data_IF_079604161127
#
_entry.id   IF_079604161127
#
_cell.length_a   1.000
_cell.length_b   1.000
_cell.length_c   1.000
_cell.angle_alpha   90.00
_cell.angle_beta   90.00
_cell.angle_gamma   90.00
#
_symmetry.space_group_name_H-M   'P 1'
#
loop_
_entity.id
_entity.type
_entity.pdbx_description
1 polymer ?
#
# COMPACT_ATOMS: atom_id res chain seq x y z
N UNK A 1 -19.10 21.43 -17.35
CA UNK A 1 -19.80 22.52 -17.17
C UNK A 1 -19.89 22.70 -16.04
N UNK A 2 -18.33 24.06 -15.33
CA UNK A 2 -18.36 24.80 -14.27
C UNK A 2 -19.16 24.91 -14.01
N UNK A 3 -19.96 24.93 -12.54
CA UNK A 3 -20.60 25.69 -11.60
C UNK A 3 -20.51 26.91 -11.36
N UNK A 4 -21.01 27.89 -11.23
CA UNK A 4 -20.33 29.17 -9.89
C UNK A 4 -19.76 28.66 -8.55
N UNK A 5 -20.15 27.55 -7.95
CA UNK A 5 -19.94 27.08 -6.81
C UNK A 5 -18.22 25.91 -6.64
N UNK A 6 -18.37 25.50 -7.84
CA UNK A 6 -17.31 24.69 -7.64
C UNK A 6 -15.83 25.01 -7.06
N UNK A 7 -15.22 26.15 -7.11
CA UNK A 7 -14.19 27.08 -6.24
C UNK A 7 -13.97 26.89 -4.95
N UNK A 8 -15.39 27.21 -4.24
CA UNK A 8 -15.56 27.07 -2.97
C UNK A 8 -15.78 25.82 -2.51
N UNK A 9 -16.30 24.57 -3.34
CA UNK A 9 -16.48 23.37 -3.19
C UNK A 9 -15.29 22.81 -3.21
N UNK A 10 -14.28 23.13 -4.33
CA UNK A 10 -12.94 22.20 -4.48
C UNK A 10 -11.97 23.01 -2.94
N UNK A 11 -12.68 24.01 -2.49
CA UNK A 11 -11.50 24.12 -1.16
C UNK A 11 -11.91 24.05 -0.60
N UNK A 12 -13.37 23.94 0.10
CA UNK A 12 -13.73 23.14 1.08
C UNK A 12 -14.23 21.76 1.38
N UNK A 13 -13.82 20.93 -0.30
CA UNK A 13 -13.37 19.51 -0.36
C UNK A 13 -11.69 19.52 -0.02
N UNK A 14 -10.34 20.55 -0.08
CA UNK A 14 -9.31 20.20 0.10
C UNK A 14 -9.42 20.45 1.75
N UNK A 15 -10.09 21.39 2.20
CA UNK A 15 -10.29 22.03 4.05
C UNK A 15 -11.04 20.80 4.73
N UNK A 16 -11.46 20.12 4.18
CA UNK A 16 -12.88 19.15 4.72
C UNK A 16 -13.51 19.22 5.34
N UNK A 17 -14.13 20.19 5.16
CA UNK A 17 -14.88 21.02 5.50
C UNK A 17 -16.20 21.18 4.99
N UNK A 18 -16.37 20.15 3.74
CA UNK A 18 -17.84 19.78 3.64
C UNK A 18 -18.95 18.85 4.55
N UNK A 19 -20.34 19.37 4.13
CA UNK A 19 -21.02 17.98 4.93
C UNK A 19 -21.19 16.81 4.14
N UNK A 20 -21.47 15.82 4.83
CA UNK A 20 -21.53 13.93 4.08
C UNK A 20 -21.88 14.24 2.91
N UNK A 21 -23.14 14.82 3.07
CA UNK A 21 -24.44 15.01 1.63
C UNK A 21 -23.87 15.57 0.56
N UNK A 22 -22.82 16.96 0.62
CA UNK A 22 -22.63 17.74 -0.51
C UNK A 22 -21.00 16.79 -0.53
N UNK A 23 -20.70 16.17 0.45
CA UNK A 23 -19.02 15.81 -0.27
C UNK A 23 -19.68 14.44 -1.22
N UNK A 24 -20.59 14.00 -0.61
CA UNK A 24 -21.17 12.42 -1.73
C UNK A 24 -21.48 12.54 -3.06
N UNK A 25 -21.75 13.76 -3.19
CA UNK A 25 -22.68 14.65 -4.81
C UNK A 25 -20.99 15.13 -5.40
N UNK A 26 -20.48 16.11 -4.52
CA UNK A 26 -19.08 16.21 -5.71
C UNK A 26 -18.01 15.44 -6.10
N UNK A 27 -18.11 14.49 -4.93
CA UNK A 27 -16.77 13.30 -5.96
C UNK A 27 -17.46 12.49 -6.71
N UNK A 28 -18.98 12.23 -7.11
CA UNK A 28 -19.86 11.84 -8.07
C UNK A 28 -19.42 12.78 -9.22
N UNK A 29 -19.71 14.33 -9.10
CA UNK A 29 -18.84 15.35 -9.93
C UNK A 29 -17.57 14.76 -9.93
N UNK A 30 -16.89 14.87 -9.18
CA UNK A 30 -15.02 14.97 -9.53
C UNK A 30 -15.29 13.41 -10.40
N UNK A 31 -15.32 12.45 -9.80
CA UNK A 31 -15.33 11.33 -11.04
C UNK A 31 -16.07 10.98 -12.27
N UNK A 32 -17.09 12.14 -12.59
CA UNK A 32 -17.68 12.27 -13.85
C UNK A 32 -17.74 13.55 -14.94
N UNK A 33 -17.08 14.72 -14.08
CA UNK A 33 -16.78 16.18 -14.72
C UNK A 33 -15.45 16.02 -14.85
N UNK A 34 -14.73 15.67 -16.17
CA UNK A 34 -13.45 15.88 -16.02
C UNK A 34 -13.10 17.15 -15.73
N UNK A 35 -13.40 18.23 -16.41
CA UNK A 35 -13.05 19.52 -16.26
C UNK A 35 -12.87 20.23 -15.18
N UNK A 36 -13.96 19.13 -13.55
CA UNK A 36 -13.86 19.65 -12.43
C UNK A 36 -12.82 18.73 -11.89
N UNK A 37 -12.71 17.88 -12.23
CA UNK A 37 -10.95 16.94 -12.19
C UNK A 37 -9.92 17.51 -12.06
N UNK A 38 -9.92 18.04 -13.03
CA UNK A 38 -8.79 18.63 -14.31
C UNK A 38 -8.16 20.21 -13.24
N UNK A 39 -9.18 21.05 -12.95
CA UNK A 39 -9.58 22.02 -11.63
C UNK A 39 -9.13 21.76 -9.92
N UNK A 40 -10.40 20.46 -9.51
CA UNK A 40 -8.83 19.71 -8.34
C UNK A 40 -7.35 19.79 -8.35
N UNK A 41 -6.98 19.33 -9.74
CA UNK A 41 -5.67 19.49 -9.54
C UNK A 41 -5.18 20.58 -9.82
N UNK A 42 -5.27 21.42 -10.36
CA UNK A 42 -5.09 22.91 -10.16
C UNK A 42 -4.59 23.60 -8.95
N UNK A 43 -5.81 23.18 -8.41
CA UNK A 43 -6.01 23.93 -7.18
C UNK A 43 -5.42 23.43 -6.00
N UNK A 44 -5.05 21.93 -5.66
CA UNK A 44 -4.14 21.03 -5.15
C UNK A 44 -2.62 21.57 -5.06
N UNK A 45 -2.51 21.83 -6.49
CA UNK A 45 -1.34 22.25 -7.06
C UNK A 45 -0.70 23.51 -6.29
N UNK A 46 -1.61 24.60 -6.63
CA UNK A 46 -1.44 25.78 -5.73
C UNK A 46 -1.43 26.13 -4.10
N UNK A 47 -1.84 25.17 -3.59
CA UNK A 47 -2.28 24.82 -1.87
C UNK A 47 -0.50 24.11 -1.93
N UNK A 48 -0.13 23.06 -2.69
CA UNK A 48 1.58 22.80 -2.69
C UNK A 48 2.56 23.38 -2.53
N UNK A 49 2.41 24.60 -3.75
CA UNK A 49 3.23 26.12 -3.28
C UNK A 49 3.04 26.68 -1.94
N UNK A 50 1.89 27.24 -1.71
CA UNK A 50 2.23 27.62 -0.22
C UNK A 50 2.24 27.05 0.64
N UNK A 51 2.13 25.65 0.88
CA UNK A 51 2.68 24.72 2.10
C UNK A 51 3.96 24.78 1.70
N UNK A 52 5.00 24.46 1.04
CA UNK A 52 5.91 24.66 0.35
C UNK A 52 7.06 25.61 0.83
N UNK A 53 5.88 26.58 0.42
CA UNK A 53 7.09 28.31 0.66
C UNK A 53 6.96 28.47 2.32
N UNK A 54 5.78 28.47 2.82
CA UNK A 54 5.65 28.03 4.40
C UNK A 54 6.19 27.62 5.05
N UNK A 55 6.76 26.42 4.76
CA UNK A 55 7.65 25.63 5.50
C UNK A 55 9.21 26.52 4.79
N UNK A 56 9.21 26.87 3.50
CA UNK A 56 10.79 27.43 3.77
C UNK A 56 10.84 28.85 4.41
N UNK A 57 9.85 29.39 4.73
CA UNK A 57 9.74 30.57 5.58
C UNK A 57 9.89 30.12 6.88
N UNK A 58 9.59 29.34 7.84
CA UNK A 58 9.52 28.92 9.22
C UNK A 58 11.01 28.44 9.04
N UNK A 59 11.96 27.70 8.26
CA UNK A 59 13.27 26.94 8.44
C UNK A 59 13.78 28.59 7.91
N UNK A 60 13.61 29.82 7.04
CA UNK A 60 14.48 30.79 7.14
C UNK A 60 14.15 31.86 8.87
N UNK A 61 12.97 31.63 9.53
CA UNK A 61 13.46 32.08 10.72
C UNK A 61 13.77 31.15 11.86
N UNK A 62 14.75 30.46 11.64
CA UNK A 62 14.93 29.63 12.81
C UNK A 62 16.47 29.35 12.80
N UNK A 63 17.46 30.39 12.01
CA UNK A 63 18.41 30.96 12.36
C UNK A 63 18.50 32.04 12.52
N UNK A 64 18.91 32.62 14.42
CA UNK A 64 19.77 33.81 14.46
C UNK A 64 21.20 34.17 14.10
N UNK A 65 21.59 35.16 13.50
CA UNK A 65 22.86 35.50 13.69
C UNK A 65 23.86 35.65 13.98
N UNK A 66 25.02 35.03 14.55
CA UNK A 66 26.16 35.19 14.72
C UNK A 66 27.18 36.08 15.05
N UNK A 67 26.99 37.56 15.80
CA UNK A 67 28.07 38.48 15.47
C UNK A 67 28.43 38.88 17.28
N UNK A 68 29.44 38.47 17.60
CA UNK A 68 30.38 38.75 18.54
C UNK A 68 30.62 40.51 18.78
N UNK A 69 30.49 40.74 20.61
CA UNK A 69 31.32 41.37 21.18
C UNK A 69 31.62 41.09 22.72
N UNK A 70 32.92 41.60 22.63
CA UNK A 70 34.11 41.09 23.88
C UNK A 70 33.67 42.06 24.85
N UNK A 71 33.77 42.08 26.85
CA UNK A 71 34.84 42.54 27.83
C UNK A 71 34.70 42.47 28.87
N UNK A 72 34.86 42.38 29.86
CA UNK A 72 35.15 42.69 31.35
C UNK A 72 35.31 41.94 32.33
N UNK A 73 36.90 41.70 32.82
CA UNK A 73 36.98 41.43 34.02
C UNK A 73 36.60 42.12 35.32
N UNK A 74 36.32 41.71 36.29
CA UNK A 74 37.76 41.02 37.50
C UNK A 74 36.80 40.68 38.70
N UNK A 75 37.60 39.83 39.59
CA UNK A 75 37.16 39.02 40.37
C UNK A 75 37.05 39.42 41.87
N UNK A 76 36.31 39.07 42.56
CA UNK A 76 36.45 39.09 44.45
C UNK A 76 36.36 37.31 45.08
N UNK A 77 37.25 37.55 46.03
CA UNK A 77 37.58 36.43 47.27
C UNK A 77 37.32 36.35 48.43
N UNK A 78 36.55 36.57 49.25
CA UNK A 78 37.04 36.27 50.35
C UNK A 78 36.49 35.11 51.39
N UNK A 79 36.74 34.55 52.52
CA UNK A 79 36.87 33.32 53.15
C UNK A 79 36.06 33.40 54.08
N UNK A 80 35.27 32.45 54.32
CA UNK A 80 35.26 31.35 55.62
C UNK A 80 34.39 31.93 56.34
N UNK A 81 33.22 30.89 57.45
CA UNK A 81 32.96 30.58 58.61
C UNK A 81 31.39 31.07 59.34
N UNK A 82 30.40 30.35 58.82
CA UNK A 82 29.45 29.40 59.95
C UNK A 82 28.46 29.18 60.48
N UNK A 83 27.94 27.73 60.05
CA UNK A 83 26.68 27.19 60.48
C UNK A 83 25.60 27.99 60.88
N UNK A 84 24.48 27.18 60.20
CA UNK A 84 23.15 27.10 60.97
C UNK A 84 22.37 28.33 60.40
N UNK A 85 21.82 28.07 59.18
CA UNK A 85 19.90 28.13 59.37
C UNK A 85 19.47 27.62 57.95
N UNK A 86 19.41 26.25 58.17
CA UNK A 86 19.13 25.42 57.24
C UNK A 86 17.46 24.74 57.49
N UNK A 87 16.73 25.34 57.93
CA UNK A 87 15.48 24.93 58.65
C UNK A 87 14.17 25.77 57.84
N UNK A 88 14.19 26.98 57.80
CA UNK A 88 13.65 28.08 56.85
C UNK A 88 13.51 28.05 55.47
N UNK A 89 14.63 27.40 54.93
CA UNK A 89 14.35 27.56 53.25
C UNK A 89 14.14 26.24 52.95
N UNK A 90 13.96 25.04 53.36
CA UNK A 90 13.69 24.21 52.66
C UNK A 90 12.06 23.80 52.59
N UNK A 91 11.33 24.78 53.42
CA UNK A 91 10.18 24.28 53.52
C UNK A 91 9.21 25.27 52.56
N UNK A 92 9.80 26.23 52.36
CA UNK A 92 9.49 26.90 51.02
C UNK A 92 9.96 26.68 49.87
N UNK A 93 10.58 26.14 49.84
CA UNK A 93 11.46 25.36 48.55
C UNK A 93 10.27 24.13 48.32
N UNK A 94 10.12 23.49 49.11
CA UNK A 94 9.10 22.54 49.32
C UNK A 94 7.86 22.66 48.64
N UNK A 95 7.37 23.71 49.21
CA UNK A 95 6.08 24.41 48.85
C UNK A 95 6.08 25.14 47.36
N UNK A 96 6.80 25.48 47.46
CA UNK A 96 6.82 26.05 45.46
C UNK A 96 7.23 24.52 44.89
N UNK A 97 8.00 23.98 45.08
CA UNK A 97 7.72 22.69 43.98
C UNK A 97 6.99 21.92 43.74
N UNK A 98 5.76 21.77 45.32
CA UNK A 98 4.77 20.87 45.29
C UNK A 98 3.54 21.74 44.83
N UNK A 99 3.59 23.41 44.42
CA UNK A 99 2.78 24.26 43.74
C UNK A 99 3.23 24.37 42.56
N UNK A 100 4.17 24.02 41.84
CA UNK A 100 4.86 24.24 40.95
C UNK A 100 4.76 22.95 40.27
N UNK A 101 5.14 21.89 40.18
CA UNK A 101 4.56 20.37 40.28
C UNK A 101 2.89 20.39 40.02
N UNK A 102 2.02 20.98 41.05
CA UNK A 102 0.45 20.98 40.91
C UNK A 102 0.43 22.33 38.92
N UNK A 103 0.79 23.22 39.76
CA UNK A 103 0.84 23.86 37.98
C UNK A 103 1.21 23.50 37.13
N UNK A 104 2.05 22.61 37.02
CA UNK A 104 2.59 21.69 35.80
C UNK A 104 1.44 20.35 35.64
N UNK A 105 1.02 20.01 36.75
CA UNK A 105 0.11 18.88 36.70
C UNK A 105 -1.26 19.33 35.59
N UNK A 106 -1.93 20.77 36.68
CA UNK A 106 -2.55 21.41 35.74
C UNK A 106 -2.38 21.66 34.40
N UNK A 107 -1.41 22.24 34.08
CA UNK A 107 -0.67 22.59 32.64
C UNK A 107 -0.97 21.18 31.92
N UNK A 108 -0.76 20.14 32.23
CA UNK A 108 -0.53 19.05 31.91
C UNK A 108 -1.64 17.86 31.61
N UNK A 109 -2.17 18.00 32.38
CA UNK A 109 -3.97 17.58 32.91
C UNK A 109 -5.01 18.08 32.14
N UNK A 110 -5.05 19.33 31.88
CA UNK A 110 -6.13 20.56 31.14
C UNK A 110 -5.33 20.36 30.00
N UNK A 111 -4.80 19.85 28.93
CA UNK A 111 -4.57 19.44 27.67
C UNK A 111 -6.25 18.83 27.41
N UNK A 112 -6.65 20.10 26.42
CA UNK A 112 -8.11 19.65 25.70
C UNK A 112 -7.41 18.73 24.56
N UNK A 113 -8.00 17.25 24.76
CA UNK A 113 -7.96 16.64 23.23
C UNK A 113 -7.80 16.87 22.09
N UNK A 114 -6.83 18.05 21.36
CA UNK A 114 -6.88 18.43 20.49
C UNK A 114 -6.18 17.69 19.29
N UNK A 115 -6.79 17.24 18.47
CA UNK A 115 -5.73 17.08 17.17
C UNK A 115 -4.54 17.05 16.93
N UNK A 116 -4.25 15.98 17.15
CA UNK A 116 -2.69 15.87 16.75
C UNK A 116 -2.88 15.08 15.39
N UNK A 117 -1.96 16.05 14.69
CA UNK A 117 -2.09 15.38 13.48
C UNK A 117 -1.46 14.16 13.47
N UNK A 118 -2.21 13.45 13.02
CA UNK A 118 -2.08 11.65 12.83
C UNK A 118 -1.06 11.81 11.86
N UNK A 119 0.66 11.42 12.18
CA UNK A 119 1.49 11.58 10.75
C UNK A 119 1.24 10.32 9.75
N UNK A 120 2.18 10.36 8.95
CA UNK A 120 2.21 9.47 8.41
C UNK A 120 2.98 8.31 9.13
N UNK A 121 2.45 6.73 9.69
CA UNK A 121 2.95 5.52 10.03
C UNK A 121 3.41 4.55 8.90
N UNK A 122 4.75 3.82 9.46
CA UNK A 122 4.44 2.27 8.67
C UNK A 122 3.40 1.51 9.61
N UNK A 123 3.30 0.33 8.44
CA UNK A 123 2.19 -0.74 9.41
C UNK A 123 2.72 -0.90 10.67
N UNK A 124 3.97 -1.30 10.97
CA UNK A 124 4.39 -1.05 12.32
C UNK A 124 4.56 -0.38 13.02
N UNK A 125 3.64 0.46 12.75
CA UNK A 125 3.25 1.75 14.20
C UNK A 125 4.09 3.15 14.06
N UNK A 126 5.23 3.17 13.86
CA UNK A 126 6.37 4.03 13.68
C UNK A 126 5.94 4.88 12.70
N UNK A 127 6.52 6.17 13.35
CA UNK A 127 5.95 7.41 12.54
C UNK A 127 7.25 8.13 11.45
N UNK A 128 6.74 7.83 10.08
CA UNK A 128 7.62 8.61 8.97
C UNK A 128 7.24 10.13 9.25
N UNK A 129 8.81 10.68 9.32
CA UNK A 129 8.93 11.83 9.04
C UNK A 129 8.58 12.21 7.26
N UNK A 130 7.95 13.67 7.28
CA UNK A 130 7.63 13.99 6.08
C UNK A 130 9.34 15.15 5.55
N UNK A 131 9.06 14.77 4.39
CA UNK A 131 10.38 15.38 3.56
C UNK A 131 11.62 14.55 3.63
N UNK A 132 11.24 13.32 4.05
CA UNK A 132 12.72 12.63 4.40
C UNK A 132 12.69 11.68 3.10
N UNK A 133 13.70 11.62 2.48
CA UNK A 133 14.04 10.60 1.13
C UNK A 133 14.22 9.33 2.07
N UNK A 134 13.96 8.29 1.89
CA UNK A 134 13.99 6.88 1.96
C UNK A 134 14.04 6.39 0.59
N UNK A 135 15.16 5.10 1.64
CA UNK A 135 15.92 4.29 0.48
C UNK A 135 15.15 2.60 0.92
N UNK A 136 14.91 2.13 -0.07
CA UNK A 136 14.80 0.35 0.19
C UNK A 136 15.17 -0.19 -0.51
N UNK A 137 16.84 -1.12 0.17
CA UNK A 137 16.42 -1.75 -1.20
C UNK A 137 16.55 -3.19 -1.29
N UNK A 138 16.00 -3.72 -0.27
CA UNK A 138 15.14 -4.78 -0.70
C UNK A 138 13.98 -4.94 0.68
N UNK A 139 13.32 -5.87 0.14
CA UNK A 139 11.68 -5.96 0.93
C UNK A 139 10.78 -5.34 0.86
N UNK A 140 9.48 -4.83 1.00
CA UNK A 140 8.65 -4.18 0.71
C UNK A 140 8.66 -2.77 2.31
N UNK A 141 7.84 -1.88 2.79
CA UNK A 141 7.13 -1.13 3.45
C UNK A 141 5.90 -0.67 3.15
N UNK A 142 4.96 -0.74 4.34
CA UNK A 142 3.36 -0.13 4.01
C UNK A 142 3.46 0.72 4.57
N UNK A 143 2.79 2.26 4.47
CA UNK A 143 2.69 3.15 4.73
C UNK A 143 1.14 3.40 5.20
N UNK A 144 0.71 3.87 6.21
CA UNK A 144 -0.72 4.09 6.57
C UNK A 144 -0.67 5.30 6.99
N UNK A 145 -1.59 6.40 5.90
CA UNK A 145 -2.16 7.51 5.78
C UNK A 145 -2.72 8.23 6.51
N UNK A 146 -2.48 9.26 7.32
CA UNK A 146 -4.12 9.82 7.88
C UNK A 146 -5.20 10.01 7.52
N UNK A 147 -5.41 9.72 6.18
CA UNK A 147 -6.32 10.19 5.14
C UNK A 147 -6.81 8.57 4.89
N UNK A 148 -6.24 7.40 5.41
CA UNK A 148 -6.75 6.21 5.11
C UNK A 148 -6.40 5.28 3.86
N UNK A 149 -5.18 6.23 3.18
CA UNK A 149 -4.56 5.52 1.76
C UNK A 149 -3.49 4.74 3.00
N UNK A 150 -3.48 3.42 1.99
CA UNK A 150 -2.38 2.74 2.38
C UNK A 150 -1.80 2.17 1.38
N UNK A 151 -0.29 2.17 1.14
CA UNK A 151 0.31 2.52 0.60
C UNK A 151 1.62 1.50 0.57
N UNK A 152 1.81 0.40 -0.07
CA UNK A 152 2.53 -0.85 0.07
C UNK A 152 3.76 -0.61 -1.44
N UNK A 153 4.90 -0.39 -0.35
CA UNK A 153 6.20 0.21 -2.00
C UNK A 153 7.10 -0.94 -1.69
N UNK A 154 7.60 -1.44 -2.71
CA UNK A 154 8.58 -2.97 -3.44
C UNK A 154 9.51 -1.98 -3.56
N UNK A 155 10.52 -2.96 -3.04
CA UNK A 155 12.07 -2.62 -3.27
C UNK A 155 12.60 -3.14 -4.32
N UNK A 156 13.58 -2.63 -5.19
CA UNK A 156 14.11 -1.72 -4.61
C UNK A 156 13.40 -0.36 -4.99
N UNK A 157 13.17 0.45 -4.10
CA UNK A 157 12.69 2.12 -3.94
C UNK A 157 13.41 3.17 -3.29
N UNK A 158 12.76 4.37 -3.77
CA UNK A 158 13.54 5.82 -3.35
C UNK A 158 12.33 6.45 -3.43
N UNK A 159 11.46 6.82 -2.19
CA UNK A 159 10.46 7.77 -2.05
C UNK A 159 10.91 8.53 -0.93
N UNK A 160 9.65 9.77 -0.78
CA UNK A 160 9.69 10.44 0.46
C UNK A 160 8.39 10.73 0.39
N UNK A 161 7.62 10.52 1.89
CA UNK A 161 6.09 11.43 2.20
C UNK A 161 6.42 13.12 2.41
N UNK A 162 5.95 13.18 1.70
CA UNK A 162 5.56 15.12 1.14
C UNK A 162 4.26 15.29 2.13
N UNK A 163 3.53 14.94 3.00
CA UNK A 163 2.44 15.52 3.82
C UNK A 163 1.28 13.72 3.80
N UNK A 164 0.30 14.81 4.37
CA UNK A 164 -0.71 13.63 4.93
C UNK A 164 -1.60 13.41 4.17
N UNK A 165 -1.39 13.22 2.63
CA UNK A 165 -1.76 12.51 1.34
C UNK A 165 -1.17 13.07 0.73
N UNK A 166 -0.21 12.52 0.40
CA UNK A 166 1.10 13.35 -0.94
C UNK A 166 2.42 12.34 -0.40
N UNK A 167 3.18 12.04 -1.62
CA UNK A 167 4.19 11.16 -1.69
C UNK A 167 4.86 11.66 -2.96
N UNK A 168 6.37 11.37 -3.08
CA UNK A 168 7.04 11.48 -3.88
C UNK A 168 7.73 10.11 -4.45
N UNK A 169 7.69 9.42 -5.80
CA UNK A 169 8.52 8.32 -6.12
C UNK A 169 9.58 8.53 -7.02
N UNK A 170 10.51 8.69 -6.68
CA UNK A 170 11.66 9.02 -7.43
C UNK A 170 12.13 7.88 -8.37
N UNK A 171 12.27 6.46 -7.51
CA UNK A 171 12.41 5.30 -8.16
C UNK A 171 11.67 3.58 -7.49
N UNK A 172 11.25 3.02 -8.55
CA UNK A 172 10.94 1.94 -7.72
C UNK A 172 9.17 1.35 -7.91
N UNK A 173 8.72 0.59 -7.24
CA UNK A 173 6.78 0.41 -7.54
C UNK A 173 6.41 0.47 -6.25
N UNK A 174 4.82 0.59 -6.23
CA UNK A 174 3.97 1.00 -5.28
C UNK A 174 2.36 0.24 -5.89
N UNK A 175 2.00 -0.27 -4.75
CA UNK A 175 0.49 -0.45 -5.16
C UNK A 175 -0.04 0.69 -3.91
N UNK A 176 -1.32 1.09 -4.15
CA UNK A 176 -1.94 2.25 -2.96
C UNK A 176 -3.38 1.81 -3.01
N UNK A 177 -3.97 1.71 -2.24
CA UNK A 177 -5.12 1.52 -1.98
C UNK A 177 -6.16 2.83 -1.01
N UNK A 178 -6.46 3.06 -1.86
CA UNK A 178 -7.21 4.57 -1.46
C UNK A 178 -8.33 4.50 -1.32
N UNK A 179 -8.74 4.57 0.41
CA UNK A 179 -10.39 4.22 0.17
C UNK A 179 -11.30 5.66 0.15
N UNK A 180 -12.20 6.44 0.25
CA UNK A 180 -13.07 7.57 -0.54
C UNK A 180 -12.18 8.77 0.39
N UNK A 181 -12.09 8.09 1.91
CA UNK A 181 -11.77 9.71 2.79
C UNK A 181 -10.04 10.09 2.46
N UNK A 182 -9.15 9.55 1.25
CA UNK A 182 -8.57 9.23 1.25
C UNK A 182 -8.36 10.09 -0.14
N UNK A 183 -9.17 10.24 -1.12
CA UNK A 183 -9.31 10.41 -2.46
C UNK A 183 -8.58 11.81 -2.56
N UNK A 184 -7.96 12.30 -3.55
CA UNK A 184 -6.63 13.63 -3.81
C UNK A 184 -5.38 13.06 -3.80
N UNK A 185 -5.13 11.53 -3.30
CA UNK A 185 -4.07 10.75 -2.72
C UNK A 185 -3.02 11.47 -4.02
N UNK A 186 -1.92 12.52 -3.76
CA UNK A 186 -1.10 12.89 -4.59
C UNK A 186 0.29 11.66 -4.84
N UNK A 187 1.11 11.65 -6.01
CA UNK A 187 1.93 11.19 -6.15
C UNK A 187 2.56 11.53 -7.45
N UNK A 188 4.08 12.12 -6.88
CA UNK A 188 4.42 12.82 -7.79
C UNK A 188 5.64 11.86 -8.59
N UNK A 189 5.98 11.74 -9.35
CA UNK A 189 7.44 10.91 -9.91
C UNK A 189 8.43 11.85 -10.82
N UNK A 190 9.32 11.47 -11.07
CA UNK A 190 10.53 12.32 -12.68
C UNK A 190 9.69 12.91 -13.37
N UNK A 191 9.04 11.90 -14.10
CA UNK A 191 8.33 12.28 -15.59
C UNK A 191 6.84 12.57 -15.50
N UNK A 192 6.23 12.79 -13.78
CA UNK A 192 4.68 13.69 -13.99
C UNK A 192 4.22 12.97 -12.41
N UNK A 193 2.53 13.66 -12.48
CA UNK A 193 1.89 13.31 -11.39
C UNK A 193 0.78 12.49 -11.63
N UNK A 194 0.16 12.05 -11.10
CA UNK A 194 -0.58 10.77 -10.29
C UNK A 194 -1.50 11.44 -9.43
N UNK A 195 -3.16 11.63 -9.26
CA UNK A 195 -4.08 12.07 -8.62
C UNK A 195 -4.88 10.82 -8.20
N UNK A 196 -4.97 10.56 -7.56
CA UNK A 196 -6.37 9.05 -7.13
C UNK A 196 -7.71 9.94 -7.06
N UNK A 197 -8.23 9.37 -7.16
CA UNK A 197 -9.98 9.35 -7.07
C UNK A 197 -10.87 8.18 -6.38
N UNK A 198 -10.28 7.39 -5.57
CA UNK A 198 -10.49 6.77 -4.52
C UNK A 198 -10.34 5.21 -5.64
N UNK A 199 -9.28 4.89 -5.20
CA UNK A 199 -8.65 3.52 -6.35
C UNK A 199 -7.92 2.60 -5.42
N UNK A 200 -7.65 1.39 -6.45
CA UNK A 200 -6.83 0.93 -6.13
C UNK A 200 -5.61 0.93 -7.37
N UNK A 201 -4.16 0.99 -7.34
CA UNK A 201 -3.59 1.54 -8.29
C UNK A 201 -2.26 0.83 -8.12
N UNK A 202 -1.57 0.64 -8.55
CA UNK A 202 -0.36 0.70 -8.78
C UNK A 202 0.56 1.74 -9.84
N UNK A 203 2.18 2.57 -9.35
CA UNK A 203 2.69 3.09 -9.91
C UNK A 203 4.24 2.35 -9.90
N UNK A 204 4.94 2.37 -11.48
CA UNK A 204 6.29 1.86 -11.64
C UNK A 204 6.83 3.17 -11.81
N UNK A 205 8.00 3.77 -11.70
CA UNK A 205 8.93 4.93 -12.13
C UNK A 205 10.12 4.50 -11.99
N UNK A 206 10.81 4.62 -13.18
CA UNK A 206 12.57 4.44 -13.09
C UNK A 206 13.12 5.31 -13.20
N UNK A 207 13.98 6.19 -13.17
CA UNK A 207 14.13 7.57 -13.15
C UNK A 207 14.65 8.35 -14.56
N UNK A 208 15.21 7.73 -15.01
CA UNK A 208 15.36 7.71 -17.11
C UNK A 208 14.45 7.03 -17.87
N UNK A 209 13.28 6.45 -17.53
CA UNK A 209 12.43 6.10 -18.39
C UNK A 209 10.79 6.67 -18.34
N UNK A 210 9.89 6.27 -18.33
CA UNK A 210 8.68 6.30 -18.07
C UNK A 210 7.82 6.44 -16.61
N UNK A 211 6.72 6.54 -16.43
CA UNK A 211 6.25 6.34 -15.12
C UNK A 211 5.12 5.71 -15.73
N UNK A 212 4.86 4.31 -15.02
CA UNK A 212 3.59 3.72 -15.57
C UNK A 212 2.53 3.62 -14.70
N UNK A 213 1.57 3.38 -14.97
CA UNK A 213 0.35 3.70 -14.16
C UNK A 213 -0.55 2.28 -14.64
N UNK A 214 -0.93 1.59 -13.58
CA UNK A 214 -1.80 0.61 -13.41
C UNK A 214 -3.02 1.11 -12.48
N UNK A 215 -4.44 0.94 -13.59
CA UNK A 215 -5.55 0.91 -12.27
C UNK A 215 -6.22 -0.74 -12.18
N UNK A 216 -6.79 -0.78 -10.66
CA UNK A 216 -7.24 -1.75 -10.49
C UNK A 216 -8.77 -2.00 -10.37
N UNK A 217 -8.97 -0.86 -10.13
CA UNK A 217 -10.54 -0.29 -9.22
C UNK A 217 -10.62 0.68 -8.97
N UNK A 218 -11.55 1.61 -10.03
CA UNK A 218 -11.62 3.04 -9.55
C UNK A 218 -11.21 3.79 -10.94
N UNK A 219 -10.27 5.16 -10.42
CA UNK A 219 -9.88 6.21 -11.81
C UNK A 219 -8.59 7.14 -10.58
N UNK A 220 -7.61 6.87 -11.74
CA UNK A 220 -6.57 8.17 -11.69
C UNK A 220 -7.13 9.23 -12.64
N UNK A 221 -5.89 10.16 -12.66
CA UNK A 221 -5.55 10.94 -13.64
C UNK A 221 -4.13 11.42 -13.26
N UNK A 222 -3.69 10.98 -14.64
CA UNK A 222 -1.88 10.98 -14.85
C UNK A 222 -2.00 12.75 -14.82
N UNK A 223 -0.72 13.19 -14.98
CA UNK A 223 -0.40 14.14 -15.39
C UNK A 223 0.96 14.83 -16.00
N UNK A 224 1.29 15.29 -17.01
CA UNK A 224 2.43 15.42 -17.15
C UNK A 224 2.45 17.04 -16.99
N UNK A 225 3.80 16.99 -16.39
CA UNK A 225 4.74 18.31 -15.71
C UNK A 225 5.25 19.05 -16.34
N UNK A 226 5.04 20.52 -16.76
CA UNK A 226 6.11 21.45 -17.34
C UNK A 226 6.90 21.81 -16.16
N UNK A 227 7.64 22.05 -16.93
CA UNK A 227 9.30 22.88 -15.82
C UNK A 227 8.95 23.35 -14.27
N UNK A 228 7.62 24.56 -14.89
CA UNK A 228 7.58 25.78 -13.47
C UNK A 228 6.55 24.77 -12.80
N UNK A 229 6.58 23.27 -12.61
CA UNK A 229 5.82 22.73 -12.22
C UNK A 229 4.36 22.98 -11.71
N UNK A 230 3.66 23.16 -13.36
CA UNK A 230 2.18 23.45 -13.62
C UNK A 230 2.13 21.67 -14.31
N UNK A 231 0.43 21.59 -14.70
CA UNK A 231 0.13 20.84 -15.75
C UNK A 231 0.45 21.34 -17.14
N UNK A 232 0.77 20.53 -17.21
CA UNK A 232 0.82 20.53 -19.05
C UNK A 232 0.04 20.05 -19.98
N UNK A 233 -0.13 18.41 -19.31
CA UNK A 233 -1.50 18.17 -19.91
C UNK A 233 -2.38 16.82 -18.95
N UNK A 234 -3.26 16.52 -18.98
CA UNK A 234 -3.65 15.42 -17.67
C UNK A 234 -4.14 14.52 -18.68
N UNK A 235 -4.63 13.31 -18.61
CA UNK A 235 -5.79 12.17 -18.76
C UNK A 235 -6.37 11.22 -17.95
N UNK A 236 -7.27 10.77 -17.54
CA UNK A 236 -7.57 10.31 -16.79
C UNK A 236 -7.54 8.85 -16.90
N UNK A 237 -7.03 8.10 -16.50
CA UNK A 237 -6.83 6.26 -16.41
C UNK A 237 -8.09 5.71 -15.37
N UNK A 238 -9.22 5.04 -16.21
CA UNK A 238 -10.03 4.15 -15.23
C UNK A 238 -9.31 2.44 -15.09
N UNK A 239 -10.15 1.97 -14.36
CA UNK A 239 -10.48 0.97 -14.18
C UNK A 239 -10.29 0.24 -15.09
N UNK A 240 -9.07 -1.43 -15.38
CA UNK A 240 -8.22 -2.08 -15.77
C UNK A 240 -7.53 -1.98 -16.75
N UNK A 241 -7.56 -0.51 -16.64
CA UNK A 241 -6.44 0.16 -17.80
C UNK A 241 -5.06 0.29 -17.36
N UNK A 242 -3.98 0.73 -18.27
CA UNK A 242 -2.65 1.40 -17.99
C UNK A 242 -2.55 2.58 -18.59
N UNK A 243 -1.88 3.76 -18.22
CA UNK A 243 -1.29 4.62 -19.11
C UNK A 243 0.40 4.64 -18.76
N UNK A 244 1.45 5.16 -19.66
CA UNK A 244 2.22 5.71 -19.47
C UNK A 244 2.90 6.78 -19.18
N UNK A 245 3.04 7.81 -18.55
CA UNK A 245 3.65 9.09 -18.21
C UNK A 245 5.16 9.26 -19.22
N UNK A 246 5.11 9.28 -20.75
CA UNK A 246 6.85 9.78 -20.83
C UNK A 246 6.94 11.41 -21.31
N UNK A 247 7.38 12.05 -20.36
CA UNK A 247 8.31 13.04 -20.22
C UNK A 247 8.81 13.48 -21.32
N UNK A 248 9.61 12.84 -21.63
CA UNK A 248 10.68 12.65 -22.89
C UNK A 248 9.76 13.27 -23.95
N UNK A 249 9.09 12.27 -24.70
CA UNK A 249 8.35 12.27 -25.68
C UNK A 249 7.12 13.27 -25.28
N UNK A 250 7.03 14.08 -23.98
CA UNK A 250 5.42 14.88 -23.86
C UNK A 250 4.29 14.39 -24.24
N UNK A 251 4.23 12.64 -23.38
CA UNK A 251 2.78 12.43 -23.86
C UNK A 251 2.52 11.38 -22.69
N UNK A 252 1.41 11.11 -22.71
CA UNK A 252 0.72 10.35 -21.66
C UNK A 252 0.03 9.14 -22.87
N UNK A 253 0.32 7.93 -22.74
CA UNK A 253 0.21 7.11 -23.95
C UNK A 253 -0.91 5.79 -22.90
N UNK A 254 -2.03 5.31 -23.34
CA UNK A 254 -2.75 4.45 -22.86
C UNK A 254 -1.35 2.92 -23.51
N UNK A 255 -1.66 2.07 -22.25
CA UNK A 255 -0.62 1.24 -22.93
C UNK A 255 -1.31 0.07 -24.42
N UNK A 256 -0.16 0.14 -25.12
CA UNK A 256 -0.84 -0.37 -26.11
C UNK A 256 -1.29 -1.48 -26.59
N UNK A 257 -1.20 -2.67 -25.33
CA UNK A 257 -1.90 -3.78 -25.16
C UNK A 257 -3.41 -3.55 -25.12
N UNK A 258 -4.61 -3.86 -25.87
CA UNK A 258 -6.06 -3.90 -26.37
C UNK A 258 -6.19 -4.99 -25.12
N UNK A 259 -5.40 -5.71 -24.48
CA UNK A 259 -6.20 -6.44 -23.72
C UNK A 259 -5.39 -6.20 -21.96
N UNK A 260 -6.57 -6.00 -21.17
CA UNK A 260 -6.16 -6.09 -19.96
C UNK A 260 -5.43 -7.29 -19.28
N UNK A 261 -4.60 -7.25 -18.28
CA UNK A 261 -4.15 -8.60 -17.45
C UNK A 261 -4.81 -9.28 -17.12
N UNK A 262 -6.15 -9.02 -17.01
CA UNK A 262 -6.88 -10.14 -16.29
C UNK A 262 -7.71 -10.56 -17.73
N UNK A 263 -7.80 -10.06 -19.17
CA UNK A 263 -7.80 -10.84 -20.67
C UNK A 263 -6.59 -11.71 -20.72
N UNK A 264 -5.74 -11.14 -20.66
CA UNK A 264 -4.29 -12.47 -21.18
C UNK A 264 -4.20 -13.90 -20.11
N UNK A 265 -4.62 -13.20 -19.07
CA UNK A 265 -4.85 -14.49 -18.06
C UNK A 265 -6.31 -15.36 -18.25
N UNK A 266 -7.17 -14.67 -19.00
CA UNK A 266 -8.06 -15.77 -18.80
C UNK A 266 -9.06 -15.36 -17.36
N UNK A 267 -9.09 -14.32 -16.50
CA UNK A 267 -9.55 -14.18 -15.71
C UNK A 267 -10.50 -13.08 -16.19
N UNK A 268 -12.20 -13.25 -16.07
CA UNK A 268 -13.38 -12.77 -16.16
C UNK A 268 -13.18 -11.20 -15.12
N UNK A 269 -13.66 -12.09 -13.83
CA UNK A 269 -13.73 -10.97 -12.85
C UNK A 269 -13.21 -11.85 -11.59
N UNK A 270 -12.69 -10.65 -10.86
CA UNK A 270 -12.12 -11.05 -9.64
C UNK A 270 -13.09 -10.09 -8.26
N UNK A 271 -13.03 -10.20 -7.02
CA UNK A 271 -13.56 -9.74 -5.75
C UNK A 271 -12.57 -8.56 -5.67
N UNK A 272 -13.59 -7.31 -4.54
CA UNK A 272 -12.30 -5.93 -4.28
C UNK A 272 -10.93 -6.39 -3.72
N UNK A 273 -10.77 -7.38 -2.91
CA UNK A 273 -10.09 -8.30 -2.05
C UNK A 273 -9.01 -8.83 -2.82
N UNK A 274 -9.15 -9.18 -4.35
CA UNK A 274 -8.02 -9.31 -4.99
C UNK A 274 -7.24 -8.68 -5.67
N UNK A 275 -6.24 -8.80 -5.49
CA UNK A 275 -4.95 -8.26 -6.42
C UNK A 275 -4.42 -8.97 -7.66
N UNK A 276 -4.75 -8.64 -8.84
CA UNK A 276 -3.66 -9.20 -10.16
C UNK A 276 -2.55 -8.58 -10.07
N UNK A 277 -1.58 -9.03 -10.58
CA UNK A 277 -0.58 -8.84 -10.76
C UNK A 277 0.42 -9.27 -11.54
N UNK A 278 0.73 -9.00 -12.80
CA UNK A 278 1.53 -9.86 -13.98
C UNK A 278 2.91 -10.62 -13.40
N UNK A 279 3.68 -10.24 -11.94
CA UNK A 279 4.96 -10.20 -11.67
C UNK A 279 5.06 -10.77 -10.40
N UNK A 280 5.10 -11.85 -9.32
CA UNK A 280 5.67 -11.73 -8.03
C UNK A 280 7.22 -11.72 -8.10
N UNK A 281 7.46 -10.45 -7.05
CA UNK A 281 8.55 -10.21 -6.83
C UNK A 281 9.90 -11.00 -6.48
N UNK A 282 10.96 -11.16 -6.84
CA UNK A 282 11.60 -12.04 -6.35
C UNK A 282 12.18 -12.39 -4.81
N UNK A 283 12.35 -11.20 -4.00
CA UNK A 283 12.03 -11.28 -2.16
C UNK A 283 10.80 -12.42 -1.92
N UNK A 284 9.70 -12.70 -2.43
CA UNK A 284 8.83 -13.48 -2.02
C UNK A 284 9.06 -14.62 -2.30
N UNK A 285 9.68 -15.30 -3.46
CA UNK A 285 9.82 -16.21 -4.45
C UNK A 285 11.34 -16.90 -3.41
N UNK A 286 12.04 -15.88 -2.70
CA UNK A 286 13.36 -17.15 -2.07
C UNK A 286 12.30 -16.71 -0.61
N UNK A 287 11.58 -16.96 -0.19
CA UNK A 287 10.86 -17.17 1.34
C UNK A 287 10.99 -16.35 1.90
N UNK A 288 11.58 -15.16 1.69
CA UNK A 288 11.37 -13.72 2.20
C UNK A 288 9.72 -13.46 2.44
N UNK A 289 9.03 -13.81 4.06
CA UNK A 289 7.99 -13.44 4.62
C UNK A 289 7.56 -11.73 4.92
N UNK A 290 6.75 -11.40 4.91
CA UNK A 290 6.75 -9.76 5.23
C UNK A 290 7.01 -8.65 4.06
N UNK A 291 6.91 -9.05 2.43
CA UNK A 291 7.68 -8.46 1.77
C UNK A 291 5.91 -8.23 0.80
N UNK A 292 5.10 -8.58 1.41
CA UNK A 292 3.66 -8.16 1.12
C UNK A 292 2.70 -7.67 2.30
N UNK A 293 3.17 -6.82 3.17
CA UNK A 293 1.94 -6.42 3.84
C UNK A 293 1.17 -6.20 3.35
N UNK A 294 -0.27 -6.28 3.59
CA UNK A 294 -1.23 -5.31 3.09
C UNK A 294 -2.50 -6.30 3.66
N UNK A 295 -3.21 -5.46 4.63
CA UNK A 295 -4.42 -6.29 5.41
C UNK A 295 -5.86 -6.47 4.21
N UNK A 296 -6.39 -7.47 4.67
CA UNK A 296 -7.36 -7.61 3.55
C UNK A 296 -7.32 -7.85 2.00
N UNK A 297 -6.09 -7.76 1.22
CA UNK A 297 -6.02 -7.74 -0.14
C UNK A 297 -5.03 -8.94 -0.21
N UNK A 298 -5.57 -10.20 -1.22
CA UNK A 298 -5.25 -11.39 -1.61
C UNK A 298 -4.45 -10.91 -2.83
N UNK A 299 -2.90 -11.37 -3.06
CA UNK A 299 -2.56 -11.01 -4.38
C UNK A 299 -2.68 -12.17 -5.27
N UNK A 300 -2.66 -12.25 -6.79
CA UNK A 300 -3.00 -13.16 -7.55
C UNK A 300 -1.67 -12.72 -8.85
N UNK A 301 -1.12 -14.28 -8.95
CA UNK A 301 -0.01 -13.56 -9.50
C UNK A 301 0.04 -14.61 -10.79
N UNK A 302 -0.02 -14.58 -12.24
CA UNK A 302 0.02 -15.86 -13.29
C UNK A 302 1.61 -16.18 -12.99
N UNK A 303 1.90 -17.65 -12.63
CA UNK A 303 3.40 -18.00 -12.71
C UNK A 303 3.97 -18.82 -13.73
N UNK A 304 2.80 -19.31 -14.45
CA UNK A 304 3.59 -20.01 -15.83
C UNK A 304 2.15 -20.31 -16.69
N UNK A 305 2.47 -20.05 -17.90
CA UNK A 305 1.02 -19.90 -19.07
C UNK A 305 1.46 -21.09 -19.51
N UNK A 306 0.21 -22.03 -20.35
CA UNK A 306 0.69 -22.86 -21.06
C UNK A 306 1.70 -23.88 -21.11
N UNK A 307 1.74 -24.73 -19.80
CA UNK A 307 2.54 -25.34 -19.19
C UNK A 307 2.13 -26.79 -19.70
N UNK A 308 2.99 -27.76 -20.49
CA UNK A 308 2.81 -29.28 -20.81
C UNK A 308 3.01 -30.18 -19.76
N UNK A 309 1.98 -30.44 -18.92
CA UNK A 309 2.49 -31.52 -18.13
C UNK A 309 3.61 -32.97 -19.16
N UNK A 310 4.30 -33.24 -18.64
CA UNK A 310 5.19 -34.36 -18.82
C UNK A 310 5.08 -35.54 -18.34
N UNK A 311 4.31 -35.67 -17.01
CA UNK A 311 4.04 -36.59 -15.97
C UNK A 311 2.24 -36.30 -15.57
N UNK A 312 1.61 -37.04 -14.85
CA UNK A 312 0.54 -36.80 -13.81
C UNK A 312 0.53 -35.58 -12.86
N UNK A 313 -0.16 -35.17 -12.81
CA UNK A 313 -0.02 -33.82 -11.67
C UNK A 313 -1.08 -33.92 -10.30
N UNK A 314 -0.84 -34.66 -9.32
CA UNK A 314 -1.44 -34.96 -8.18
C UNK A 314 -1.91 -33.32 -7.51
N UNK A 315 -3.47 -32.67 -7.17
CA UNK A 315 -3.95 -31.67 -6.99
C UNK A 315 -5.10 -32.01 -5.51
N UNK A 316 -5.48 -30.80 -5.40
CA UNK A 316 -7.08 -31.20 -4.50
C UNK A 316 -8.32 -30.54 -5.87
N UNK A 317 -8.73 -31.86 -6.03
CA UNK A 317 -9.97 -31.10 -7.02
C UNK A 317 -11.51 -30.87 -6.27
N UNK A 318 -11.60 -31.33 -5.19
CA UNK A 318 -12.64 -30.71 -4.50
C UNK A 318 -12.48 -29.98 -2.87
N UNK A 319 -11.97 -29.17 -2.82
CA UNK A 319 -11.23 -28.44 -1.64
C UNK A 319 -12.16 -28.16 -0.31
N UNK A 320 -13.74 -28.39 -0.83
CA UNK A 320 -15.01 -28.41 0.04
C UNK A 320 -14.74 -30.04 0.54
N UNK A 321 -14.35 -30.88 0.26
CA UNK A 321 -14.76 -32.35 0.97
C UNK A 321 -13.75 -32.38 1.91
N UNK A 322 -14.29 -33.10 2.80
CA UNK A 322 -13.33 -33.57 4.38
C UNK A 322 -12.72 -34.76 3.97
N UNK A 323 -13.36 -35.85 3.64
CA UNK A 323 -12.12 -37.15 3.11
C UNK A 323 -11.27 -36.64 2.06
N UNK A 324 -9.88 -37.36 2.34
CA UNK A 324 -9.18 -37.01 1.45
C UNK A 324 -8.98 -37.61 0.08
N UNK A 325 -9.91 -39.16 0.11
CA UNK A 325 -10.02 -39.63 -1.38
C UNK A 325 -10.92 -39.21 -2.23
N UNK A 326 -11.60 -38.22 -1.57
CA UNK A 326 -12.65 -37.56 -2.49
C UNK A 326 -12.06 -36.17 -2.59
N UNK A 327 -11.49 -35.32 -1.79
CA UNK A 327 -10.51 -33.98 -1.75
C UNK A 327 -9.35 -34.39 -3.32
N UNK A 328 -8.99 -35.10 -3.27
CA UNK A 328 -7.39 -35.32 -4.25
C UNK A 328 -8.11 -35.59 -5.23
N UNK A 329 -7.22 -35.71 -6.47
CA UNK A 329 -7.76 -35.84 -7.78
C UNK A 329 -6.15 -35.76 -8.75
N UNK A 330 -6.15 -36.26 -9.97
CA UNK A 330 -4.78 -36.23 -10.58
C UNK A 330 -5.50 -35.43 -12.24
N UNK A 331 -4.39 -35.01 -12.80
CA UNK A 331 -4.38 -34.31 -14.09
C UNK A 331 -3.47 -35.24 -14.70
N UNK A 332 -3.70 -35.98 -16.23
CA UNK A 332 -3.65 -36.51 -16.95
C UNK A 332 -1.86 -35.87 -17.58
N UNK A 333 -1.08 -36.39 -17.51
CA UNK A 333 0.36 -36.25 -18.81
C UNK A 333 -0.43 -36.03 -20.15
N UNK A 334 0.57 -35.04 -21.07
CA UNK A 334 -0.23 -34.26 -21.90
C UNK A 334 -0.95 -32.85 -21.26
N UNK A 335 -1.77 -32.99 -20.46
CA UNK A 335 -2.44 -31.82 -20.28
C UNK A 335 -1.65 -30.26 -20.45
N UNK A 336 -2.19 -29.30 -21.36
CA UNK A 336 -1.69 -27.99 -21.35
C UNK A 336 -2.78 -27.29 -20.02
N UNK A 337 -1.76 -26.81 -18.75
CA UNK A 337 -2.20 -25.69 -18.22
C UNK A 337 -1.84 -24.22 -17.86
N UNK A 338 -2.25 -23.33 -16.81
CA UNK A 338 -1.94 -22.23 -16.55
C UNK A 338 -1.56 -22.44 -15.00
N UNK A 339 -0.74 -21.66 -14.51
CA UNK A 339 -0.83 -21.91 -12.83
C UNK A 339 -0.65 -20.25 -12.36
N UNK A 340 -1.81 -20.16 -11.61
CA UNK A 340 -1.85 -18.77 -10.82
C UNK A 340 -1.35 -18.97 -9.15
N UNK A 341 -0.86 -18.33 -8.43
CA UNK A 341 -0.64 -18.19 -6.75
C UNK A 341 -1.23 -17.41 -6.54
N UNK A 342 -2.10 -17.65 -5.83
CA UNK A 342 -3.07 -16.88 -4.87
C UNK A 342 -2.06 -16.65 -3.37
N UNK A 343 -1.73 -15.82 -2.82
CA UNK A 343 -0.92 -14.94 -2.04
C UNK A 343 -1.25 -14.30 -1.19
N UNK A 344 -1.50 -14.28 0.77
CA UNK A 344 -1.76 -13.59 1.48
C UNK A 344 -0.70 -13.45 2.43
N UNK A 345 -0.80 -12.16 2.81
CA UNK A 345 0.51 -11.70 4.28
C UNK A 345 -0.47 -10.32 4.39
N UNK A 346 -0.79 -10.67 5.71
CA UNK A 346 -1.26 -9.35 6.68
C UNK A 346 -0.28 -8.62 7.05
N UNK A 347 -0.64 -7.32 7.55
CA UNK A 347 0.26 -6.73 8.26
C UNK A 347 0.23 -6.54 10.05
N UNK A 348 1.50 -6.19 10.12
CA UNK A 348 1.47 -6.54 11.57
C UNK A 348 0.51 -6.29 12.74
N UNK A 349 -0.01 -7.03 13.00
CA UNK A 349 -0.67 -6.79 14.81
C UNK A 349 -0.83 -8.17 15.49
N UNK A 350 0.01 -7.86 16.71
CA UNK A 350 0.72 -8.88 17.56
C UNK A 350 -0.76 -9.56 18.21
N UNK A 351 -1.05 -11.15 18.01
CA UNK A 351 -1.85 -11.90 18.66
C UNK A 351 -3.26 -11.71 17.44
N UNK A 352 -3.31 -11.53 16.66
CA UNK A 352 -4.33 -10.91 15.24
C UNK A 352 -4.08 -12.01 14.30
N UNK A 353 -5.56 -12.64 13.91
CA UNK A 353 -5.03 -12.74 12.58
C UNK A 353 -6.81 -12.28 11.87
N UNK A 354 -5.95 -12.12 10.29
CA UNK A 354 -6.95 -10.99 9.87
C UNK A 354 -7.61 -11.63 8.46
N UNK A 355 -9.10 -11.94 8.50
CA UNK A 355 -9.12 -12.62 7.41
C UNK A 355 -9.21 -11.63 6.09
N UNK A 356 -9.20 -12.29 4.87
CA UNK A 356 -9.48 -11.82 3.56
C UNK A 356 -9.78 -13.03 2.69
N UNK A 357 -11.51 -12.67 2.24
CA UNK A 357 -12.16 -13.33 1.38
C UNK A 357 -12.18 -13.29 -0.02
N UNK A 358 -12.05 -13.88 -0.99
CA UNK A 358 -11.75 -13.59 -2.15
C UNK A 358 -12.63 -14.34 -3.10
N UNK A 359 -12.70 -13.68 -4.40
CA UNK A 359 -13.35 -14.69 -5.30
C UNK A 359 -12.49 -14.29 -6.94
N UNK A 360 -12.24 -15.19 -7.26
CA UNK A 360 -11.75 -15.11 -9.21
C UNK A 360 -12.41 -16.05 -9.53
N UNK A 361 -13.33 -15.70 -11.05
CA UNK A 361 -13.86 -15.97 -11.98
C UNK A 361 -12.93 -16.35 -13.38
N UNK A 362 -12.79 -17.64 -13.87
CA UNK A 362 -11.93 -17.95 -14.73
C UNK A 362 -12.82 -18.00 -15.92
N UNK A 363 -12.35 -17.97 -17.31
CA UNK A 363 -13.22 -17.91 -18.61
C UNK A 363 -13.35 -19.95 -19.02
N UNK A 364 -11.88 -20.49 -17.85
CA UNK A 364 -11.61 -21.95 -18.67
C UNK A 364 -11.84 -22.72 -17.26
N UNK A 365 -11.90 -23.92 -17.12
CA UNK A 365 -12.25 -24.72 -16.36
C UNK A 365 -11.01 -24.74 -15.50
N UNK A 366 -11.20 -24.69 -13.84
CA UNK A 366 -9.77 -24.69 -12.84
C UNK A 366 -9.89 -26.36 -12.62
N UNK A 367 -8.80 -26.63 -13.00
CA UNK A 367 -8.60 -28.30 -12.56
C UNK A 367 -8.12 -28.89 -11.14
N UNK A 368 -7.84 -27.87 -10.50
CA UNK A 368 -7.96 -28.01 -9.43
C UNK A 368 -6.80 -27.08 -8.34
N UNK A 369 -6.82 -27.53 -6.80
CA UNK A 369 -5.58 -26.38 -6.50
C UNK A 369 -4.81 -26.84 -5.65
N UNK A 370 -3.29 -26.64 -5.46
CA UNK A 370 -2.32 -27.18 -4.83
C UNK A 370 -2.13 -25.98 -3.34
N UNK A 371 -2.26 -26.80 -2.44
CA UNK A 371 -2.75 -26.34 -1.22
C UNK A 371 -1.02 -26.47 -0.41
N UNK A 372 -0.77 -27.78 0.15
CA UNK A 372 0.31 -28.28 0.87
C UNK A 372 1.18 -27.93 0.25
N UNK A 373 2.42 -27.10 1.71
CA UNK A 373 3.48 -26.54 1.17
C UNK A 373 4.76 -27.90 0.62
N UNK A 374 4.87 -29.01 0.54
CA UNK A 374 4.99 -30.06 0.52
C UNK A 374 4.86 -30.36 -1.86
N UNK A 375 3.98 -29.98 -1.88
CA UNK A 375 3.54 -29.94 -3.33
C UNK A 375 3.80 -28.56 -3.84
N UNK A 376 3.43 -27.55 -3.43
CA UNK A 376 3.81 -26.50 -3.68
C UNK A 376 5.29 -26.71 -3.70
N UNK A 377 6.25 -27.04 -2.99
CA UNK A 377 8.05 -27.68 -3.33
C UNK A 377 8.13 -28.32 -4.54
N UNK A 378 7.41 -28.94 -4.54
CA UNK A 378 7.32 -30.36 -5.75
C UNK A 378 7.13 -29.37 -7.33
N UNK A 379 6.19 -28.69 -7.19
CA UNK A 379 5.91 -28.00 -8.37
C UNK A 379 6.36 -26.85 -8.48
N UNK A 380 7.64 -26.21 -8.17
CA UNK A 380 8.36 -25.07 -8.41
C UNK A 380 9.51 -25.68 -9.24
N UNK A 381 9.67 -26.50 -9.83
CA UNK A 381 10.18 -26.90 -11.48
C UNK A 381 9.31 -26.35 -12.09
N UNK A 382 7.92 -26.91 -12.30
CA UNK A 382 7.08 -26.85 -12.79
C UNK A 382 7.15 -25.35 -13.40
N UNK A 383 6.38 -24.86 -12.69
CA UNK A 383 5.75 -23.31 -12.56
C UNK A 383 6.61 -22.04 -11.99
N UNK A 384 6.97 -21.85 -11.28
CA UNK A 384 7.63 -21.37 -10.49
C UNK A 384 9.29 -20.28 -11.58
N UNK A 385 8.79 -19.07 -12.40
CA UNK A 385 9.12 -18.54 -13.35
C UNK A 385 10.84 -18.56 -12.94
N UNK A 386 11.22 -18.24 -11.63
CA UNK A 386 13.05 -17.85 -11.39
C UNK A 386 13.95 -18.95 -11.35
N UNK A 387 12.63 -20.82 -11.44
CA UNK A 387 13.23 -21.79 -12.01
C UNK A 387 14.13 -22.08 -13.06
N UNK A 388 13.43 -21.35 -13.70
CA UNK A 388 13.75 -21.19 -15.52
C UNK A 388 15.72 -20.63 -15.49
N UNK A 389 15.41 -19.83 -14.48
CA UNK A 389 16.77 -18.24 -14.69
C UNK A 389 17.84 -19.22 -13.69
N UNK A 390 17.63 -20.04 -12.50
CA UNK A 390 18.04 -20.72 -11.94
C UNK A 390 17.75 -22.06 -11.32
N UNK A 391 18.43 -23.04 -11.76
CA UNK A 391 17.53 -24.86 -11.52
C UNK A 391 17.46 -24.58 -10.23
N UNK A 392 18.75 -24.40 -9.46
CA UNK A 392 19.30 -24.40 -7.73
C UNK A 392 18.91 -23.39 -6.66
N UNK A 393 17.79 -22.49 -7.23
CA UNK A 393 16.80 -21.29 -5.91
C UNK A 393 16.46 -22.18 -5.43
N UNK A 394 16.51 -21.96 -3.98
CA UNK A 394 15.15 -22.46 -3.13
C UNK A 394 14.15 -21.69 -2.69
N UNK A 395 13.47 -21.93 -3.10
CA UNK A 395 11.99 -21.61 -2.51
C UNK A 395 11.45 -22.28 -1.38
N UNK A 396 11.06 -21.19 0.18
CA UNK A 396 10.26 -22.04 1.13
C UNK A 396 8.81 -21.60 0.65
N UNK A 397 7.77 -22.72 0.72
CA UNK A 397 6.58 -22.35 1.07
C UNK A 397 5.90 -22.31 2.67
N UNK A 398 4.71 -22.38 2.81
CA UNK A 398 4.19 -21.95 3.78
C UNK A 398 2.93 -23.02 3.87
N UNK A 399 1.90 -22.77 2.40
CA UNK A 399 1.00 -23.61 2.25
C UNK A 399 -0.33 -22.84 2.67
N UNK A 400 -1.30 -23.29 2.63
CA UNK A 400 -2.85 -23.07 3.41
C UNK A 400 -3.00 -24.21 3.84
N UNK A 401 -3.89 -24.07 5.38
CA UNK A 401 -4.19 -24.80 6.11
C UNK A 401 -5.81 -25.32 6.02
N UNK A 402 -6.30 -26.09 5.31
CA UNK A 402 -7.56 -26.01 5.29
C UNK A 402 -8.08 -27.13 6.22
N UNK A 403 -8.58 -26.84 7.62
CA UNK A 403 -8.89 -27.50 8.42
C UNK A 403 -10.29 -27.87 8.11
N UNK A 404 -11.33 -29.11 8.58
CA UNK A 404 -12.66 -29.37 8.47
C UNK A 404 -12.88 -29.41 9.57
N UNK A 405 -12.43 -28.78 10.95
CA UNK A 405 -13.12 -28.93 11.94
C UNK A 405 -13.93 -29.71 12.60
N UNK A 406 -12.60 -30.73 12.85
CA UNK A 406 -12.86 -32.62 13.90
C UNK A 406 -13.25 -32.08 14.92
N UNK A 407 -12.49 -31.19 15.86
CA UNK A 407 -12.63 -30.72 17.23
C UNK A 407 -13.59 -29.15 17.25
N UNK A 408 -13.05 -28.57 17.23
CA UNK A 408 -14.24 -27.40 17.32
C UNK A 408 -14.81 -26.57 16.26
N UNK A 409 -16.04 -26.03 16.42
CA UNK A 409 -16.94 -25.83 15.68
C UNK A 409 -16.73 -23.72 15.03
N UNK A 410 -15.64 -23.31 16.61
CA UNK A 410 -15.74 -21.62 16.74
C UNK A 410 -14.16 -21.80 16.03
N UNK A 411 -13.52 -22.80 16.12
CA UNK A 411 -12.38 -22.48 15.46
C UNK A 411 -11.88 -22.16 13.88
N UNK A 412 -11.46 -20.94 13.69
CA UNK A 412 -11.62 -20.00 12.53
C UNK A 412 -10.57 -20.73 11.61
N UNK A 413 -10.71 -21.25 10.29
CA UNK A 413 -9.80 -21.56 9.54
C UNK A 413 -10.01 -21.14 8.14
N UNK A 414 -9.02 -21.36 6.90
CA UNK A 414 -8.80 -21.16 5.96
C UNK A 414 -9.98 -21.97 5.15
N UNK A 415 -10.46 -21.58 4.04
CA UNK A 415 -11.88 -22.54 3.08
C UNK A 415 -11.15 -22.04 1.82
N UNK A 416 -11.21 -22.99 0.86
CA UNK A 416 -11.09 -22.64 -0.27
C UNK A 416 -11.80 -23.59 -1.17
N UNK A 417 -12.84 -22.88 -2.29
CA UNK A 417 -14.09 -23.75 -2.88
C UNK A 417 -13.91 -23.63 -4.48
N UNK A 418 -13.99 -24.52 -5.03
CA UNK A 418 -14.36 -24.69 -6.66
C UNK A 418 -15.68 -24.70 -6.85
N UNK A 419 -15.87 -23.66 -7.72
CA UNK A 419 -17.40 -23.70 -8.30
C UNK A 419 -18.26 -25.18 -8.96
N UNK A 420 -19.26 -25.73 -8.42
CA UNK A 420 -19.31 -26.84 -9.78
C UNK A 420 -19.50 -26.44 -11.58
N UNK A 421 -19.49 -25.73 -11.45
CA UNK A 421 -19.12 -25.55 -13.38
C UNK A 421 -17.04 -25.45 -13.46
N UNK A 422 -16.73 -25.16 -12.14
CA UNK A 422 -15.18 -25.43 -11.99
C UNK A 422 -14.32 -24.32 -12.56
N UNK A 423 -15.48 -23.13 -12.77
CA UNK A 423 -14.74 -21.06 -12.76
C UNK A 423 -14.64 -20.62 -12.32
N UNK A 424 -15.18 -20.35 -10.98
CA UNK A 424 -15.38 -19.71 -9.84
C UNK A 424 -14.15 -20.75 -8.75
N UNK A 425 -13.13 -19.89 -8.40
CA UNK A 425 -12.37 -20.37 -6.91
C UNK A 425 -12.86 -19.01 -6.03
N UNK A 426 -13.44 -19.44 -5.18
CA UNK A 426 -13.54 -18.65 -3.69
C UNK A 426 -12.71 -19.41 -2.60
N UNK A 427 -12.21 -18.28 -1.91
CA UNK A 427 -11.70 -18.61 -0.58
C UNK A 427 -11.69 -17.55 0.43
N UNK A 428 -11.49 -18.06 1.89
CA UNK A 428 -11.48 -16.98 3.00
C UNK A 428 -10.24 -17.64 3.51
N UNK A 429 -9.35 -16.83 3.75
CA UNK A 429 -7.79 -16.88 3.97
C UNK A 429 -7.95 -16.31 5.36
N UNK A 430 -7.01 -17.35 6.59
CA UNK A 430 -6.54 -16.36 7.89
C UNK A 430 -5.30 -16.50 8.57
N UNK A 431 -4.80 -16.02 8.41
CA UNK A 431 -3.68 -15.57 8.41
C UNK A 431 -3.04 -14.72 9.65
N UNK A 432 -1.47 -14.66 10.04
CA UNK A 432 -1.54 -13.60 11.68
C UNK A 432 0.05 -13.78 11.57
N UNK A 433 0.35 -13.04 12.32
CA UNK A 433 1.98 -12.05 12.77
C UNK A 433 3.27 -13.54 11.52
N UNK A 434 3.17 -14.20 11.42
CA UNK A 434 4.37 -15.24 11.04
C UNK A 434 3.91 -16.35 10.20
N UNK A 435 2.64 -16.33 9.47
CA UNK A 435 2.14 -17.04 8.13
C UNK A 435 1.55 -16.13 7.37
N UNK A 436 2.34 -17.04 6.31
CA UNK A 436 1.68 -16.61 4.94
C UNK A 436 0.53 -17.71 4.15
N UNK A 437 -0.59 -17.26 4.00
CA UNK A 437 -1.59 -18.15 3.06
C UNK A 437 -0.73 -18.09 1.87
N UNK A 438 -0.82 -18.95 0.83
CA UNK A 438 -0.31 -19.24 -0.43
C UNK A 438 -0.89 -20.59 -0.85
N UNK A 439 -1.41 -20.29 -1.98
CA UNK A 439 -1.70 -21.63 -2.95
C UNK A 439 -1.64 -21.71 -4.68
N UNK A 440 -1.44 -22.63 -5.06
CA UNK A 440 -1.60 -22.75 -6.88
C UNK A 440 -3.02 -22.89 -7.44
N UNK A 441 -3.90 -21.92 -8.39
CA UNK A 441 -4.79 -22.97 -8.85
C UNK A 441 -4.71 -23.29 -10.62
N UNK A 442 -4.80 -24.20 -10.59
CA UNK A 442 -4.32 -24.96 -11.48
C UNK A 442 -4.99 -24.69 -12.66
N UNK A 443 -5.73 -23.98 -14.13
CA UNK A 443 -6.63 -23.85 -14.80
C UNK A 443 -6.10 -24.45 -16.31
N UNK A 444 -7.36 -25.06 -17.48
CA UNK A 444 -7.08 -25.99 -18.34
C UNK A 444 -6.50 -24.63 -19.04
N UNK A 445 -5.41 -24.57 -19.98
CA UNK A 445 -4.47 -23.44 -21.25
C UNK A 445 -5.96 -23.54 -21.39
N UNK A 446 -5.86 -23.05 -22.82
CA UNK A 446 -6.29 -22.49 -24.03
C UNK A 446 -5.01 -23.02 -24.85
N UNK A 447 -5.99 -23.54 -26.11
CA UNK A 447 -4.97 -24.71 -26.91
C UNK A 447 -4.02 -24.38 -27.91
#
# INVERSE_FOLDING_TARGET
MIQLNDDRLLQEYLDRSLSPEELQVFEERLCNEPELAERLIKFASDDLVLAEWGAALERAQTDPDQHTALSGSEPVFIKSKSMVTAAVVSSVCSLFLLLGGYFLYQSFSNIPLDTTSKGVVFSSGEPVENHIKQTLNEGSAELHFPTGAKVLISAPASYEVTGNNSMHLQQGSFIANVPQSGIGFQVDTPHGRVIDLGTLFSVQTVEKLDTRIQVYRGKVIASLMNRAGGIQSSKQVSEHHSATIDSVKNEIAEAPDTLSLAEKCGILHYSESVVLQEKMPDALATGKYQVFEHDGLAFVFPERMQVSLKSGLSLVTNPSETKPVQRSGMISAGTKVDCYRVYYDPAEKEGTFIPVQGEIHFDRPILGVILDKTYLTQTDRLFHPLCLEDSNRVFVHQGTETDTGGKDPKARYDEVMISPDRRTLSFMLLSGERFVDEFRVIVQSSN
#
